data_IF_384727292453
#
_entry.id   IF_384727292453
#
_cell.length_a   1.000
_cell.length_b   1.000
_cell.length_c   1.000
_cell.angle_alpha   90.00
_cell.angle_beta   90.00
_cell.angle_gamma   90.00
#
_symmetry.space_group_name_H-M   'P 1'
#
loop_
_entity.id
_entity.type
_entity.pdbx_description
1 polymer ?
#
# COMPACT_ATOMS: atom_id res chain seq x y z
N UNK A 1 -1.52 5.32 39.41
CA UNK A 1 -0.90 6.01 38.56
C UNK A 1 -1.62 7.74 39.31
N UNK A 2 -0.78 8.15 39.68
CA UNK A 2 -0.51 9.85 40.60
C UNK A 2 -1.67 10.54 39.82
N UNK A 3 -2.12 11.67 40.24
CA UNK A 3 -3.13 12.63 39.57
C UNK A 3 -1.81 14.29 38.92
N UNK A 4 -0.96 13.89 39.62
CA UNK A 4 -0.02 15.00 38.89
C UNK A 4 0.99 14.34 37.48
N UNK A 5 0.96 12.96 37.64
CA UNK A 5 1.68 11.84 36.27
C UNK A 5 0.33 12.16 35.25
N UNK A 6 -0.82 12.16 35.81
CA UNK A 6 -1.89 12.14 34.47
C UNK A 6 -2.16 13.83 34.50
N UNK A 7 -2.24 14.66 34.97
CA UNK A 7 -1.60 16.06 34.41
C UNK A 7 -0.36 16.28 33.53
N UNK A 8 0.56 16.51 33.96
CA UNK A 8 1.79 16.34 32.87
C UNK A 8 1.73 15.61 31.74
N UNK A 9 1.04 14.48 31.67
CA UNK A 9 1.08 13.73 30.61
C UNK A 9 -0.18 14.22 29.35
N UNK A 10 -1.14 14.76 30.25
CA UNK A 10 -2.26 15.65 29.31
C UNK A 10 -1.62 17.46 28.74
N UNK A 11 -0.77 17.70 29.44
CA UNK A 11 -0.15 18.79 29.01
C UNK A 11 1.27 18.66 27.66
N UNK A 12 1.47 17.82 28.30
CA UNK A 12 2.78 17.32 27.01
C UNK A 12 2.01 16.71 25.70
N UNK A 13 0.62 15.86 25.79
CA UNK A 13 0.30 15.32 24.85
C UNK A 13 -0.42 17.15 24.05
N UNK A 14 -0.84 17.67 24.49
CA UNK A 14 -1.61 18.84 23.95
C UNK A 14 -0.14 20.09 23.46
N UNK A 15 0.91 19.99 23.89
CA UNK A 15 1.92 20.32 23.18
C UNK A 15 2.21 20.11 21.94
N UNK A 16 2.36 18.76 22.19
CA UNK A 16 3.14 18.05 20.57
C UNK A 16 1.80 18.57 19.83
N UNK A 17 0.73 18.56 20.14
CA UNK A 17 -0.41 18.53 19.34
C UNK A 17 -0.40 19.78 18.27
N UNK A 18 -0.20 21.09 19.96
CA UNK A 18 -0.42 22.26 19.13
C UNK A 18 1.47 22.62 18.15
N UNK A 19 2.50 21.26 17.99
CA UNK A 19 3.54 21.90 17.59
C UNK A 19 3.85 21.27 16.63
N UNK A 20 3.13 20.08 15.72
CA UNK A 20 3.18 19.29 15.01
C UNK A 20 1.86 19.10 14.14
N UNK A 21 0.59 19.44 14.60
CA UNK A 21 -0.50 19.65 14.33
C UNK A 21 -1.31 18.46 14.80
N UNK A 22 -2.72 18.42 14.67
CA UNK A 22 -4.03 17.42 14.88
C UNK A 22 -3.39 15.65 14.54
N UNK A 23 -3.67 15.32 15.54
CA UNK A 23 -3.19 13.54 15.43
C UNK A 23 -1.64 13.10 15.22
N UNK A 24 -0.87 14.24 15.66
CA UNK A 24 0.78 13.74 15.96
C UNK A 24 0.73 13.13 16.98
N UNK A 25 0.12 13.20 17.71
CA UNK A 25 -0.21 11.89 19.03
C UNK A 25 -1.55 11.34 19.60
N UNK A 26 -1.61 10.05 19.08
CA UNK A 26 -3.35 9.84 20.21
C UNK A 26 -2.67 8.50 21.03
N UNK A 27 -4.25 8.20 21.42
CA UNK A 27 -3.74 6.29 21.99
C UNK A 27 -3.85 5.61 20.99
N UNK A 28 -3.48 4.57 21.08
CA UNK A 28 -3.28 3.38 20.59
C UNK A 28 -4.78 2.76 20.26
N UNK A 29 -6.01 2.80 21.30
CA UNK A 29 -7.41 2.36 21.52
C UNK A 29 -8.05 3.30 21.22
N UNK A 30 -8.03 4.58 21.05
CA UNK A 30 -8.90 5.76 21.15
C UNK A 30 -9.70 5.42 19.25
N UNK A 31 -10.60 4.83 19.26
CA UNK A 31 -11.41 4.41 18.53
C UNK A 31 -11.71 5.13 17.06
N UNK A 32 -11.07 6.11 16.61
CA UNK A 32 -10.96 6.92 15.57
C UNK A 32 -10.14 6.71 15.10
N UNK A 33 -9.03 5.60 15.07
CA UNK A 33 -7.95 5.33 15.18
C UNK A 33 -8.47 3.60 14.50
N UNK A 34 -9.73 3.55 14.27
CA UNK A 34 -10.34 2.64 13.33
C UNK A 34 -9.89 2.57 12.01
N UNK A 35 -8.56 2.80 11.52
CA UNK A 35 -7.86 2.25 10.50
C UNK A 35 -9.23 1.57 9.57
N UNK A 36 -10.12 1.82 9.00
CA UNK A 36 -10.71 1.11 8.02
C UNK A 36 -9.10 0.82 6.80
N UNK A 37 -8.75 -0.49 6.95
CA UNK A 37 -7.29 -0.17 5.70
C UNK A 37 -7.88 -0.26 4.43
N UNK A 38 -8.17 0.57 3.26
CA UNK A 38 -8.47 0.83 2.36
C UNK A 38 -7.77 -0.58 1.45
N UNK A 39 -8.25 -1.28 1.00
CA UNK A 39 -7.43 -2.29 0.45
C UNK A 39 -7.97 -2.61 -1.43
N UNK A 40 -6.74 -2.64 -2.23
CA UNK A 40 -6.42 -3.07 -3.54
C UNK A 40 -6.87 -4.71 -3.74
N UNK A 41 -7.75 -4.95 -4.69
CA UNK A 41 -7.70 -6.44 -4.99
C UNK A 41 -6.50 -7.02 -5.51
N UNK A 42 -6.23 -8.12 -5.45
CA UNK A 42 -4.60 -8.41 -6.45
C UNK A 42 -5.23 -9.09 -7.12
N UNK A 43 -6.27 -9.56 -8.06
CA UNK A 43 -6.94 -9.86 -8.91
C UNK A 43 -7.11 -11.40 -8.83
N UNK A 44 -6.87 -11.65 -7.64
CA UNK A 44 -7.34 -13.70 -7.25
C UNK A 44 -8.02 -13.39 -5.75
N UNK A 45 -9.32 -13.78 -6.27
CA UNK A 45 -10.24 -13.77 -5.08
C UNK A 45 -9.63 -14.57 -3.61
N UNK A 46 -9.04 -16.30 -4.68
CA UNK A 46 -8.41 -17.10 -3.48
C UNK A 46 -7.83 -16.12 -2.18
N UNK A 47 -6.61 -15.32 -2.69
CA UNK A 47 -5.78 -14.54 -2.33
C UNK A 47 -6.57 -13.36 -1.52
N UNK A 48 -7.50 -12.54 -2.39
CA UNK A 48 -8.03 -12.01 -1.35
C UNK A 48 -8.70 -12.24 0.21
N UNK A 49 -9.46 -13.55 -0.42
CA UNK A 49 -9.81 -14.03 1.11
C UNK A 49 -8.86 -14.15 2.13
N UNK A 50 -7.62 -15.07 1.56
CA UNK A 50 -6.34 -15.33 2.37
C UNK A 50 -6.01 -14.41 3.35
N UNK A 51 -5.84 -12.78 2.45
CA UNK A 51 -5.51 -11.78 3.00
C UNK A 51 -6.00 -11.10 4.01
N UNK A 52 -7.69 -11.65 4.29
CA UNK A 52 -8.43 -11.36 5.15
C UNK A 52 -9.30 -10.08 5.40
N UNK A 53 -8.93 -9.31 4.21
CA UNK A 53 -9.13 -7.77 4.75
C UNK A 53 -9.26 -7.49 2.62
N UNK A 54 -9.92 -8.46 2.14
CA UNK A 54 -9.61 -8.48 0.42
C UNK A 54 -9.37 -7.44 -0.51
N UNK A 55 -7.67 -7.42 -0.08
CA UNK A 55 -6.93 -7.13 -1.32
C UNK A 55 -4.84 -7.00 -0.34
N UNK A 56 -4.84 -5.98 -1.25
CA UNK A 56 -3.60 -5.78 -1.16
C UNK A 56 -3.88 -3.99 -0.02
N UNK A 57 -3.19 -3.71 1.10
CA UNK A 57 -3.27 -2.87 1.60
C UNK A 57 -2.90 -1.16 1.56
N UNK A 58 -3.51 -0.37 1.56
CA UNK A 58 -3.14 0.57 0.61
C UNK A 58 -2.33 1.99 2.02
N UNK A 59 -1.55 2.86 1.47
CA UNK A 59 -0.34 3.13 2.33
C UNK A 59 0.86 2.26 3.15
N UNK A 60 0.98 0.88 2.71
CA UNK A 60 1.80 0.47 3.08
C UNK A 60 2.61 -0.36 1.83
N UNK A 61 3.69 -1.03 2.56
CA UNK A 61 4.64 -1.86 1.89
C UNK A 61 4.12 -3.51 1.74
N UNK A 62 4.13 -3.85 0.54
CA UNK A 62 3.99 -5.00 0.25
C UNK A 62 5.01 -5.64 -0.24
N UNK A 63 5.58 -7.04 0.23
CA UNK A 63 6.59 -8.09 -0.07
C UNK A 63 5.89 -9.48 -1.02
N UNK A 64 6.18 -9.71 -2.33
CA UNK A 64 5.54 -10.54 -3.02
C UNK A 64 6.99 -11.85 -3.42
N UNK A 65 7.80 -12.35 -3.05
CA UNK A 65 8.53 -12.90 -3.25
C UNK A 65 8.54 -14.97 -3.74
N UNK A 66 9.34 -15.53 -4.22
CA UNK A 66 9.30 -16.52 -4.80
C UNK A 66 10.25 -16.88 -5.82
N UNK A 67 10.21 -18.44 -6.47
CA UNK A 67 11.19 -18.75 -7.39
C UNK A 67 11.01 -18.25 -8.69
N UNK A 68 11.92 -17.92 -9.49
CA UNK A 68 12.12 -17.49 -10.87
C UNK A 68 10.34 -18.56 -11.67
N UNK A 69 9.99 -17.86 -12.18
CA UNK A 69 8.52 -18.42 -13.71
C UNK A 69 7.83 -18.64 -12.19
N UNK A 70 7.39 -17.74 -10.64
CA UNK A 70 6.56 -18.33 -9.98
C UNK A 70 5.28 -17.57 -10.20
N UNK A 71 5.31 -16.28 -10.89
CA UNK A 71 4.12 -15.45 -11.63
C UNK A 71 4.23 -13.99 -10.24
N UNK A 72 4.98 -13.77 -9.95
CA UNK A 72 5.55 -12.72 -8.92
C UNK A 72 4.87 -11.15 -9.88
N UNK A 73 5.60 -11.20 -11.49
CA UNK A 73 5.50 -10.17 -11.84
C UNK A 73 3.75 -10.69 -12.75
N UNK A 74 3.33 -11.42 -12.76
CA UNK A 74 2.02 -11.56 -13.42
C UNK A 74 1.33 -11.12 -12.04
N UNK A 75 1.52 -11.65 -10.88
CA UNK A 75 0.93 -11.00 -9.78
C UNK A 75 0.60 -9.55 -9.76
N UNK A 76 1.68 -8.74 -10.15
CA UNK A 76 1.85 -7.63 -9.85
C UNK A 76 0.90 -6.91 -10.94
N UNK A 77 1.35 -7.16 -11.99
CA UNK A 77 0.18 -6.56 -12.85
C UNK A 77 -0.97 -6.95 -12.73
N UNK A 78 -1.41 -7.94 -12.11
CA UNK A 78 -2.71 -8.38 -11.99
C UNK A 78 -3.42 -6.73 -11.16
N UNK A 79 -2.53 -6.82 -9.83
CA UNK A 79 -2.70 -5.44 -8.74
C UNK A 79 -2.81 -4.12 -9.69
N UNK A 80 -2.04 -4.31 -10.31
CA UNK A 80 -1.62 -3.00 -11.59
C UNK A 80 -3.21 -2.65 -12.27
N UNK A 81 -3.60 -3.92 -13.30
CA UNK A 81 -5.32 -3.83 -13.93
C UNK A 81 -5.84 -3.67 -12.63
N UNK A 82 -5.73 -4.15 -11.53
CA UNK A 82 -7.16 -3.80 -10.28
C UNK A 82 -7.23 -2.62 -9.81
N UNK A 83 -6.29 -2.11 -9.60
CA UNK A 83 -6.24 -0.16 -9.54
C UNK A 83 -6.52 0.59 -10.60
N UNK A 84 -6.37 0.40 -11.67
CA UNK A 84 -6.48 0.97 -13.14
C UNK A 84 -7.96 1.11 -13.31
N UNK A 85 -8.48 -0.22 -13.04
CA UNK A 85 -10.25 -0.40 -13.12
C UNK A 85 -10.68 0.53 -11.93
N UNK A 86 -10.13 0.39 -10.99
CA UNK A 86 -10.99 1.87 -9.71
C UNK A 86 -10.42 3.23 -10.06
N UNK A 87 -9.93 3.09 -11.27
CA UNK A 87 -9.18 5.12 -11.77
C UNK A 87 -8.17 5.22 -11.18
N UNK A 88 -7.48 4.35 -10.29
CA UNK A 88 -6.40 4.73 -9.88
C UNK A 88 -4.95 4.64 -10.63
N UNK A 89 -4.05 5.07 -10.71
CA UNK A 89 -2.61 5.03 -11.49
C UNK A 89 -1.46 4.57 -10.56
N UNK A 90 -1.04 4.00 -11.72
CA UNK A 90 0.28 2.57 -11.21
C UNK A 90 1.60 3.19 -11.89
N UNK A 91 2.73 3.14 -11.37
CA UNK A 91 3.55 2.76 -11.72
C UNK A 91 4.38 1.77 -11.61
N UNK A 92 5.31 1.33 -12.45
CA UNK A 92 5.91 0.16 -12.83
C UNK A 92 7.31 0.21 -12.57
N UNK A 93 8.51 0.15 -11.39
CA UNK A 93 9.40 0.10 -11.75
C UNK A 93 10.71 -0.89 -12.62
N UNK A 94 10.50 -1.48 -14.19
CA UNK A 94 11.25 -2.75 -14.25
C UNK A 94 12.73 -2.59 -14.14
N UNK A 95 13.33 -2.76 -12.97
CA UNK A 95 15.01 -3.13 -12.51
C UNK A 95 15.28 -3.90 -13.51
N UNK A 96 14.58 -5.25 -13.76
CA UNK A 96 15.11 -6.21 -14.48
C UNK A 96 15.00 -6.35 -16.00
N UNK A 97 14.43 -4.93 -16.28
CA UNK A 97 14.38 -5.03 -17.80
C UNK A 97 13.94 -5.87 -19.40
N UNK A 98 12.57 -6.60 -18.16
CA UNK A 98 11.89 -7.74 -18.31
C UNK A 98 10.23 -7.50 -18.38
N UNK A 99 10.05 -6.42 -18.14
CA UNK A 99 8.34 -6.33 -18.49
C UNK A 99 8.25 -6.24 -20.26
N UNK A 100 6.72 -7.12 -20.53
CA UNK A 100 6.04 -7.23 -21.51
C UNK A 100 4.79 -6.24 -21.71
N UNK A 101 5.00 -5.62 -22.43
CA UNK A 101 3.78 -4.89 -22.80
C UNK A 101 2.54 -5.38 -23.05
N UNK A 102 2.84 -6.19 -24.08
CA UNK A 102 2.09 -7.03 -24.70
C UNK A 102 1.24 -8.18 -23.88
N UNK A 103 2.55 -8.63 -22.76
CA UNK A 103 1.57 -9.77 -21.95
C UNK A 103 0.78 -8.49 -20.55
N UNK A 104 1.34 -7.99 -20.13
CA UNK A 104 0.96 -6.62 -19.85
C UNK A 104 -0.60 -6.59 -20.14
N UNK A 105 -1.08 -6.34 -21.32
CA UNK A 105 -2.37 -5.36 -22.05
C UNK A 105 -3.72 -6.91 -22.22
N UNK A 106 -2.66 -8.58 -22.55
CA UNK A 106 -3.51 -9.58 -21.81
C UNK A 106 -3.98 -9.45 -20.40
N UNK A 107 -3.25 -9.23 -19.47
CA UNK A 107 -3.80 -9.40 -18.19
C UNK A 107 -4.62 -8.16 -17.85
N UNK A 108 -5.50 -7.18 -18.33
CA UNK A 108 -6.27 -6.11 -18.13
C UNK A 108 -4.93 -4.77 -18.03
N UNK A 109 -3.90 -5.01 -17.79
CA UNK A 109 -3.40 -3.31 -17.68
C UNK A 109 -3.68 -2.68 -18.85
N UNK A 110 -3.90 -1.19 -18.48
CA UNK A 110 -4.12 0.12 -19.36
C UNK A 110 -2.81 0.38 -19.89
N UNK A 111 -1.96 -0.51 -20.55
CA UNK A 111 -0.41 0.29 -20.85
C UNK A 111 -0.20 1.57 -21.07
N UNK A 112 -1.10 2.54 -21.93
CA UNK A 112 -0.77 3.69 -22.07
C UNK A 112 -0.91 4.59 -21.13
N UNK A 113 -1.85 4.09 -19.95
CA UNK A 113 -1.99 4.77 -18.61
C UNK A 113 -1.26 4.15 -17.63
N UNK A 114 0.16 3.13 -17.68
CA UNK A 114 0.88 3.04 -16.86
C UNK A 114 2.30 3.70 -17.26
N UNK A 115 2.71 4.38 -15.80
CA UNK A 115 4.01 5.20 -15.86
C UNK A 115 4.91 3.56 -15.65
N UNK A 116 6.17 4.16 -16.61
CA UNK A 116 7.40 2.78 -16.36
C UNK A 116 8.42 3.78 -15.99
N UNK A 117 9.16 2.82 -15.07
CA UNK A 117 11.08 3.65 -15.49
C UNK A 117 11.65 1.77 -15.16
N UNK A 118 12.86 2.25 -16.00
CA UNK A 118 13.40 1.10 -16.01
C UNK A 118 15.42 2.07 -15.83
N UNK A 119 15.60 1.84 -14.39
CA UNK A 119 16.49 2.76 -13.88
C UNK A 119 17.72 2.11 -14.06
N UNK A 120 18.48 2.80 -14.23
CA UNK A 120 20.60 2.23 -14.08
C UNK A 120 21.41 1.56 -12.99
N UNK A 121 20.31 1.80 -11.63
CA UNK A 121 20.55 1.76 -10.36
C UNK A 121 19.41 1.46 -9.15
N UNK A 122 19.60 1.21 -8.17
CA UNK A 122 18.23 1.36 -7.07
C UNK A 122 18.34 2.46 -6.19
N UNK A 123 19.73 3.62 -6.37
CA UNK A 123 19.45 4.85 -5.97
C UNK A 123 18.49 5.61 -7.02
#
# INVERSE_FOLDING_TARGET
MDENRKKALVAALGQIEKQFGKGSVMRLGDAAASYDVEAVSTGSLGLDIALGIGGLPRGRVVEIYGPESSGKTTLTLQVVAEIQKLGGTAAFVDAEHALDPSYAEKLGVKVDDLLVSQPDTGE
#
